data_IF_572065499175
#
_entry.id   IF_572065499175
#
_cell.length_a   1.000
_cell.length_b   1.000
_cell.length_c   1.000
_cell.angle_alpha   90.00
_cell.angle_beta   90.00
_cell.angle_gamma   90.00
#
_symmetry.space_group_name_H-M   'P 1'
#
loop_
_entity.id
_entity.type
_entity.pdbx_description
1 polymer ?
#
# COMPACT_ATOMS: atom_id res chain seq x y z
N UNK A 1 28.07 10.96 2.02
CA UNK A 1 29.49 10.41 3.10
C UNK A 1 29.95 9.32 3.05
N UNK A 2 30.87 8.82 3.96
CA UNK A 2 31.57 7.47 3.72
C UNK A 2 30.60 6.75 5.23
N UNK A 3 30.77 5.47 4.90
CA UNK A 3 30.34 4.57 5.93
C UNK A 3 30.56 5.16 7.10
N UNK A 4 31.69 5.68 7.92
CA UNK A 4 31.27 5.92 9.05
C UNK A 4 30.94 7.38 9.83
N UNK A 5 31.03 8.27 8.67
CA UNK A 5 30.47 9.84 8.81
C UNK A 5 28.60 8.93 8.94
N UNK A 6 28.26 8.29 8.53
CA UNK A 6 26.79 7.92 8.00
C UNK A 6 26.63 7.19 9.50
N UNK A 7 26.85 6.86 9.49
CA UNK A 7 26.99 5.48 11.59
C UNK A 7 27.29 6.55 12.35
N UNK A 8 27.63 7.63 12.72
CA UNK A 8 28.04 9.02 13.16
C UNK A 8 26.55 9.94 13.39
N UNK A 9 25.97 10.21 11.81
CA UNK A 9 25.39 10.58 11.86
C UNK A 9 23.66 10.32 12.33
N UNK A 10 23.81 8.63 12.17
CA UNK A 10 22.61 7.91 12.47
C UNK A 10 22.62 8.29 13.84
N UNK A 11 23.77 8.27 14.91
CA UNK A 11 23.88 8.36 16.44
C UNK A 11 23.68 9.45 16.97
N UNK A 12 23.91 10.71 15.66
CA UNK A 12 23.10 12.02 15.93
C UNK A 12 21.48 11.93 15.87
N UNK A 13 21.08 11.47 15.21
CA UNK A 13 19.79 11.61 14.91
C UNK A 13 19.11 10.81 16.09
N UNK A 14 19.70 10.18 16.49
CA UNK A 14 18.94 8.79 17.51
C UNK A 14 18.70 9.47 18.84
N UNK A 15 20.23 9.93 19.07
CA UNK A 15 20.35 10.92 20.20
C UNK A 15 19.14 12.48 20.18
N UNK A 16 18.73 12.88 19.40
CA UNK A 16 17.79 13.39 19.05
C UNK A 16 15.85 12.78 18.87
N UNK A 17 16.29 11.54 18.94
CA UNK A 17 14.88 10.68 18.73
C UNK A 17 14.43 10.95 20.14
N UNK A 18 15.76 10.65 20.95
CA UNK A 18 15.15 9.75 22.28
C UNK A 18 14.16 10.20 23.16
N UNK A 19 14.41 11.91 23.14
CA UNK A 19 13.15 12.89 23.75
C UNK A 19 11.66 12.17 23.74
N UNK A 20 11.99 12.02 21.98
CA UNK A 20 10.87 12.00 21.76
C UNK A 20 10.27 10.37 22.40
N UNK A 21 10.73 9.37 22.60
CA UNK A 21 10.33 8.04 22.80
C UNK A 21 9.94 8.20 24.25
N UNK A 22 10.61 9.44 24.92
CA UNK A 22 10.71 9.36 26.68
C UNK A 22 9.74 9.91 27.01
N UNK A 23 9.03 11.34 25.90
CA UNK A 23 7.73 11.92 26.16
C UNK A 23 6.63 11.26 25.41
N UNK A 24 6.40 10.00 25.06
CA UNK A 24 5.40 9.27 24.25
C UNK A 24 5.02 9.72 23.25
N UNK A 25 5.69 10.50 22.34
CA UNK A 25 5.61 10.60 20.90
C UNK A 25 6.23 9.55 19.73
N UNK A 26 7.23 8.74 20.14
CA UNK A 26 7.36 7.75 19.37
C UNK A 26 7.64 6.47 20.67
N UNK A 27 6.66 5.53 20.08
CA UNK A 27 6.89 3.99 20.59
C UNK A 27 8.15 3.53 20.79
N UNK A 28 9.16 3.63 20.03
CA UNK A 28 10.34 3.37 19.72
C UNK A 28 10.86 3.55 18.31
N UNK A 29 12.38 3.31 18.12
CA UNK A 29 13.18 3.45 16.65
C UNK A 29 13.83 2.40 16.50
N UNK A 30 14.19 1.63 15.18
CA UNK A 30 15.00 0.75 14.81
C UNK A 30 16.43 1.40 14.14
N UNK A 31 17.74 1.74 14.45
CA UNK A 31 18.58 2.58 13.66
C UNK A 31 19.75 0.92 13.77
N UNK A 32 20.58 1.05 12.32
CA UNK A 32 22.17 0.46 12.59
C UNK A 32 22.76 0.33 13.74
N UNK A 33 22.88 1.37 14.01
CA UNK A 33 23.90 1.41 15.27
C UNK A 33 23.73 1.55 16.56
N UNK A 34 22.51 0.66 16.68
CA UNK A 34 22.27 -0.43 17.68
C UNK A 34 23.01 -1.69 17.70
N UNK A 35 23.69 -1.86 16.49
CA UNK A 35 23.94 -3.84 16.08
C UNK A 35 25.50 -3.07 15.81
N UNK A 36 25.75 -1.91 14.72
CA UNK A 36 27.18 -1.51 14.62
C UNK A 36 26.95 0.07 14.82
N UNK A 37 27.75 0.30 15.85
CA UNK A 37 28.23 1.43 16.22
C UNK A 37 28.81 2.05 15.42
N UNK A 38 29.53 3.66 15.23
CA UNK A 38 30.33 4.22 15.01
C UNK A 38 31.82 3.80 15.30
N UNK A 39 33.06 3.73 14.59
CA UNK A 39 34.09 3.48 15.52
C UNK A 39 34.26 4.69 16.61
N UNK A 40 33.47 5.72 16.22
CA UNK A 40 33.87 6.74 17.49
C UNK A 40 33.46 6.22 18.41
N UNK A 41 32.32 6.11 18.21
CA UNK A 41 31.03 5.50 19.53
C UNK A 41 31.40 4.39 20.39
N UNK A 42 32.18 2.78 19.40
CA UNK A 42 32.55 1.69 19.88
C UNK A 42 34.37 2.43 20.70
N UNK A 43 35.34 3.05 20.33
CA UNK A 43 36.42 3.31 20.98
C UNK A 43 36.03 4.27 21.96
N UNK A 44 35.45 5.14 22.07
CA UNK A 44 34.70 5.84 23.44
C UNK A 44 34.02 4.97 24.39
N UNK A 45 33.21 4.20 23.89
CA UNK A 45 32.45 2.99 25.18
C UNK A 45 33.90 2.16 25.84
N UNK A 46 34.76 1.95 24.55
CA UNK A 46 36.15 1.14 25.38
C UNK A 46 36.77 1.78 26.53
N UNK A 47 36.80 3.02 25.80
CA UNK A 47 37.70 4.10 26.98
C UNK A 47 36.84 4.35 28.18
N UNK A 48 35.70 4.55 28.05
CA UNK A 48 34.65 4.30 29.52
C UNK A 48 34.32 3.21 30.36
N UNK A 49 35.38 2.16 29.82
CA UNK A 49 35.52 1.28 30.59
C UNK A 49 36.68 1.12 31.73
N UNK A 50 36.14 0.69 32.87
CA UNK A 50 37.00 0.93 34.18
C UNK A 50 38.66 -0.04 33.91
N UNK A 51 39.53 -0.25 34.59
CA UNK A 51 40.56 -0.56 34.65
C UNK A 51 40.10 -1.61 35.82
N UNK A 52 41.04 -3.05 35.49
CA UNK A 52 40.65 -4.04 36.47
C UNK A 52 40.67 -3.99 37.93
N UNK A 53 42.01 -3.03 38.13
CA UNK A 53 41.62 -2.39 39.74
C UNK A 53 40.79 -1.37 40.32
N UNK A 54 40.01 -0.77 39.60
CA UNK A 54 38.82 -0.03 39.67
C UNK A 54 37.85 -0.51 39.79
N UNK A 55 37.51 -1.68 38.66
CA UNK A 55 36.51 -2.53 38.54
C UNK A 55 36.10 -3.77 39.53
N UNK A 56 37.68 -4.11 40.14
CA UNK A 56 37.38 -5.13 41.67
C UNK A 56 37.13 -4.58 43.01
N UNK A 57 37.06 -2.85 42.76
CA UNK A 57 37.08 -2.12 43.77
C UNK A 57 35.36 -1.89 44.33
N UNK A 58 35.25 -1.39 43.26
CA UNK A 58 34.17 -1.26 42.53
C UNK A 58 33.13 -2.15 42.73
N UNK A 59 33.08 -3.46 42.58
CA UNK A 59 32.40 -4.95 42.48
C UNK A 59 32.34 -5.17 44.30
N UNK A 60 33.83 -4.87 44.79
CA UNK A 60 34.02 -5.22 46.32
C UNK A 60 33.17 -4.21 46.82
N UNK A 61 32.58 -3.01 46.81
CA UNK A 61 31.74 -2.47 47.37
C UNK A 61 30.44 -2.54 46.77
N UNK A 62 29.98 -2.63 45.78
CA UNK A 62 28.91 -3.28 45.35
C UNK A 62 28.30 -4.63 45.96
N UNK A 63 28.88 -5.62 46.05
CA UNK A 63 29.08 -6.76 47.01
C UNK A 63 28.55 -6.75 48.14
N UNK A 64 28.65 -5.86 49.03
CA UNK A 64 28.79 -5.64 50.42
C UNK A 64 27.71 -6.09 51.02
N UNK A 65 27.25 -7.27 51.87
CA UNK A 65 26.02 -7.43 52.38
C UNK A 65 25.30 -8.80 51.13
N UNK A 66 25.64 -9.07 50.20
CA UNK A 66 24.93 -9.84 48.77
C UNK A 66 26.17 -11.28 49.11
N UNK A 67 25.57 -12.35 48.93
CA UNK A 67 25.71 -13.87 49.18
C UNK A 67 26.65 -14.13 48.16
N UNK A 68 26.94 -13.30 47.91
CA UNK A 68 28.10 -13.39 46.42
C UNK A 68 29.60 -13.13 46.72
N UNK A 69 30.34 -13.68 46.43
CA UNK A 69 31.75 -13.90 46.79
C UNK A 69 32.27 -12.98 45.37
N UNK A 70 33.39 -11.77 45.94
CA UNK A 70 33.87 -11.39 44.75
C UNK A 70 34.57 -12.10 43.52
N UNK A 71 35.13 -13.05 43.84
CA UNK A 71 36.26 -13.98 43.63
C UNK A 71 35.62 -14.91 42.22
N UNK A 72 33.96 -14.67 42.38
CA UNK A 72 33.42 -15.59 41.45
C UNK A 72 32.74 -14.63 40.22
N UNK A 73 33.18 -13.37 40.21
CA UNK A 73 33.43 -12.33 39.35
C UNK A 73 34.77 -12.11 38.47
N UNK A 74 35.86 -12.71 38.94
CA UNK A 74 36.90 -12.36 38.62
C UNK A 74 37.17 -12.85 37.13
N UNK A 75 36.21 -13.80 36.16
CA UNK A 75 36.15 -13.62 34.95
C UNK A 75 35.58 -12.56 33.97
N UNK A 76 34.55 -11.82 34.68
CA UNK A 76 33.82 -10.64 34.39
C UNK A 76 35.13 -9.23 34.36
N UNK A 77 36.03 -9.51 35.06
CA UNK A 77 37.03 -8.56 35.25
C UNK A 77 38.10 -8.72 34.17
N UNK A 78 38.62 -10.08 34.10
CA UNK A 78 39.46 -10.32 32.58
C UNK A 78 38.31 -9.66 31.64
N UNK A 79 37.50 -10.36 31.12
CA UNK A 79 36.87 -10.15 29.90
C UNK A 79 36.32 -8.56 30.12
N UNK A 80 35.72 -7.96 31.23
CA UNK A 80 35.55 -6.05 30.86
C UNK A 80 37.31 -5.76 30.42
N UNK A 81 37.99 -6.28 31.02
CA UNK A 81 39.36 -5.90 30.88
C UNK A 81 40.34 -5.84 29.48
N UNK A 82 39.98 -7.16 28.53
CA UNK A 82 40.35 -7.58 27.47
C UNK A 82 39.24 -6.94 26.48
N UNK A 83 38.12 -6.49 26.55
CA UNK A 83 37.25 -5.39 26.06
C UNK A 83 38.20 -4.31 25.86
N UNK A 84 38.32 -3.90 26.62
CA UNK A 84 39.08 -2.65 26.45
C UNK A 84 39.75 -2.29 25.24
N UNK A 85 40.81 -3.16 24.83
CA UNK A 85 42.24 -3.68 23.72
C UNK A 85 41.31 -4.44 22.31
N UNK A 86 40.14 -4.64 22.60
CA UNK A 86 39.70 -5.60 21.25
C UNK A 86 39.49 -4.71 20.04
N UNK A 87 39.57 -5.19 18.91
CA UNK A 87 39.64 -4.63 17.71
C UNK A 87 37.93 -4.29 17.44
N UNK A 88 37.95 -2.79 16.76
CA UNK A 88 36.64 -2.49 16.62
C UNK A 88 35.63 -3.45 15.74
N UNK A 89 34.32 -3.35 16.08
CA UNK A 89 33.58 -4.62 14.90
C UNK A 89 33.44 -3.66 13.47
N UNK A 90 33.29 -4.01 12.65
CA UNK A 90 33.25 -3.36 11.36
C UNK A 90 32.27 -3.72 10.39
N UNK A 91 31.63 -3.61 9.73
CA UNK A 91 30.69 -3.62 8.44
C UNK A 91 31.04 -5.01 8.03
N UNK A 92 32.03 -5.05 7.75
CA UNK A 92 32.61 -6.39 6.89
C UNK A 92 32.70 -7.82 7.65
N UNK A 93 32.80 -7.61 9.27
CA UNK A 93 32.38 -8.65 10.12
C UNK A 93 31.56 -9.13 10.23
N UNK A 94 29.97 -8.27 9.83
CA UNK A 94 28.44 -8.79 10.45
C UNK A 94 27.89 -9.53 8.92
N UNK A 95 29.13 -9.33 7.94
CA UNK A 95 28.76 -9.82 6.71
C UNK A 95 28.23 -11.29 6.62
N UNK A 96 28.99 -12.30 7.50
CA UNK A 96 29.21 -13.35 7.34
C UNK A 96 27.99 -14.21 8.68
N UNK A 97 27.60 -13.18 9.44
CA UNK A 97 26.55 -13.33 10.66
C UNK A 97 25.40 -13.48 10.36
N UNK A 98 24.50 -13.81 11.38
CA UNK A 98 23.37 -13.76 11.75
C UNK A 98 22.91 -12.17 11.61
N UNK A 99 23.22 -10.87 11.73
CA UNK A 99 23.14 -9.83 12.07
C UNK A 99 23.00 -8.87 10.54
N UNK A 100 23.77 -10.00 9.24
CA UNK A 100 23.96 -9.57 8.17
C UNK A 100 22.86 -9.17 7.22
N UNK A 101 21.60 -9.34 7.58
CA UNK A 101 20.33 -9.04 6.97
C UNK A 101 19.59 -8.11 7.34
N UNK A 102 19.92 -7.55 8.90
CA UNK A 102 19.59 -6.32 9.67
C UNK A 102 20.50 -5.16 9.39
N UNK A 103 21.98 -5.57 8.98
CA UNK A 103 22.62 -4.61 8.65
C UNK A 103 22.55 -3.94 7.39
N UNK A 104 22.21 -5.22 6.08
CA UNK A 104 21.95 -5.17 4.32
C UNK A 104 20.71 -4.11 4.50
N UNK A 105 19.68 -4.50 5.52
CA UNK A 105 18.25 -3.58 5.55
C UNK A 105 18.45 -2.19 5.78
N UNK A 106 19.28 -1.76 6.81
CA UNK A 106 18.74 -0.68 7.21
C UNK A 106 20.67 0.42 6.81
N UNK A 107 21.47 -0.12 6.62
CA UNK A 107 22.53 0.56 5.79
C UNK A 107 22.78 0.42 4.50
N UNK A 108 22.83 1.24 3.55
CA UNK A 108 22.37 0.88 2.30
C UNK A 108 23.85 2.11 1.36
N UNK A 109 24.76 1.17 0.59
CA UNK A 109 25.17 1.58 -0.26
C UNK A 109 24.84 2.51 -1.71
N UNK A 110 24.72 3.66 -1.68
CA UNK A 110 24.24 4.15 -3.05
C UNK A 110 24.74 3.53 -4.12
N UNK A 111 24.19 3.56 -5.26
CA UNK A 111 25.13 3.20 -6.65
C UNK A 111 25.75 4.37 -7.43
N UNK A 112 25.83 5.58 -7.14
CA UNK A 112 26.84 6.59 -7.08
C UNK A 112 28.10 6.93 -6.00
N UNK A 113 28.29 5.88 -5.20
CA UNK A 113 29.28 5.90 -4.26
C UNK A 113 28.36 6.18 -2.88
N UNK A 114 29.17 6.30 -1.93
CA UNK A 114 28.54 7.03 -0.83
C UNK A 114 27.87 6.09 -0.05
N UNK A 115 27.19 6.44 1.54
CA UNK A 115 26.50 5.12 2.25
C UNK A 115 25.28 5.69 2.71
N UNK A 116 24.25 5.39 3.17
CA UNK A 116 22.69 5.93 3.56
C UNK A 116 22.19 5.00 4.61
N UNK A 117 21.52 5.55 5.51
CA UNK A 117 20.74 4.48 6.51
C UNK A 117 19.38 4.91 6.49
N UNK A 118 18.95 4.21 6.77
CA UNK A 118 17.43 4.22 7.32
C UNK A 118 17.18 3.86 8.76
N UNK A 119 16.32 5.11 9.61
CA UNK A 119 16.01 4.90 10.75
C UNK A 119 14.51 4.49 10.68
N UNK A 120 13.78 3.12 11.25
CA UNK A 120 12.58 2.94 11.32
C UNK A 120 12.12 3.30 12.41
N UNK A 121 11.04 4.77 12.55
CA UNK A 121 9.98 5.02 13.30
C UNK A 121 9.05 4.43 13.80
N UNK A 122 9.04 3.91 14.83
CA UNK A 122 7.52 3.59 15.82
C UNK A 122 6.46 4.52 16.39
N UNK A 123 5.58 4.94 15.45
CA UNK A 123 4.77 6.18 15.87
C UNK A 123 4.30 5.19 16.99
N UNK A 124 3.42 6.41 17.91
CA UNK A 124 2.70 6.57 19.38
C UNK A 124 1.21 6.85 18.72
N UNK A 125 -0.08 6.72 19.15
CA UNK A 125 -1.15 7.38 18.69
C UNK A 125 -1.50 8.90 19.18
N UNK A 126 -0.53 9.36 19.80
CA UNK A 126 0.14 10.78 20.02
C UNK A 126 1.14 11.64 19.21
N UNK A 127 1.53 10.73 18.48
CA UNK A 127 2.90 11.68 17.21
C UNK A 127 2.36 12.57 16.47
N UNK A 128 3.24 13.42 16.98
CA UNK A 128 3.31 14.86 15.52
C UNK A 128 4.61 15.19 15.12
N UNK A 129 4.33 14.79 13.75
CA UNK A 129 5.31 15.02 12.75
C UNK A 129 5.52 16.18 12.48
N UNK A 130 5.24 17.34 13.50
CA UNK A 130 6.01 18.66 12.93
C UNK A 130 7.26 18.87 14.18
N UNK A 131 6.68 18.20 15.60
CA UNK A 131 7.50 17.74 16.08
C UNK A 131 8.69 17.28 16.35
N UNK A 132 8.86 16.08 15.20
CA UNK A 132 10.18 15.18 14.55
C UNK A 132 10.77 15.83 13.60
N UNK A 133 9.99 16.72 13.33
CA UNK A 133 10.47 17.66 12.10
C UNK A 133 11.64 18.75 12.69
N UNK A 134 11.06 19.75 13.51
CA UNK A 134 11.72 20.12 14.47
C UNK A 134 13.03 19.48 14.93
N UNK A 135 12.84 18.48 16.04
CA UNK A 135 13.74 17.57 16.69
C UNK A 135 14.79 17.11 15.48
N UNK A 136 14.91 16.76 14.52
CA UNK A 136 15.35 17.31 13.16
C UNK A 136 16.28 17.53 12.63
N UNK A 137 15.67 18.98 12.92
CA UNK A 137 16.11 20.10 12.23
C UNK A 137 17.25 20.43 12.36
N UNK A 138 18.42 20.70 11.10
CA UNK A 138 19.58 21.11 11.64
C UNK A 138 20.92 20.05 11.34
N UNK A 139 19.96 18.48 11.44
CA UNK A 139 21.27 17.30 10.81
C UNK A 139 21.09 17.50 9.37
N UNK A 140 22.48 17.22 9.46
CA UNK A 140 22.85 17.27 7.75
C UNK A 140 22.52 16.39 7.01
N UNK A 141 21.88 16.25 5.54
CA UNK A 141 21.83 14.96 5.17
C UNK A 141 20.67 14.30 5.63
N UNK A 142 19.78 15.01 6.34
CA UNK A 142 18.47 13.68 7.24
C UNK A 142 16.89 14.27 6.00
N UNK A 143 16.01 13.01 5.81
CA UNK A 143 15.07 13.42 5.47
C UNK A 143 13.97 12.68 6.45
N UNK A 144 13.29 13.41 7.05
CA UNK A 144 12.05 12.53 7.33
C UNK A 144 11.37 12.45 6.13
N UNK A 145 10.69 10.71 6.25
CA UNK A 145 9.88 10.20 4.78
C UNK A 145 8.61 9.98 5.98
N UNK A 146 7.57 10.04 5.28
CA UNK A 146 6.22 9.67 5.96
C UNK A 146 5.54 8.92 4.95
N UNK A 147 5.79 7.45 4.99
CA UNK A 147 5.78 6.48 3.98
C UNK A 147 3.91 6.44 4.00
N UNK A 148 3.17 6.84 4.71
CA UNK A 148 1.96 7.06 4.57
C UNK A 148 1.41 7.65 3.83
N UNK A 149 2.17 9.26 4.32
CA UNK A 149 1.14 10.19 3.34
C UNK A 149 2.08 10.07 2.03
N UNK A 150 3.35 9.45 1.70
CA UNK A 150 3.20 9.43 0.32
C UNK A 150 2.33 8.36 -0.77
N UNK A 151 2.16 7.14 0.04
CA UNK A 151 1.38 6.17 -0.77
C UNK A 151 0.17 6.88 -0.65
N UNK A 152 -0.06 7.53 0.51
CA UNK A 152 -1.53 8.11 0.19
C UNK A 152 -2.31 8.84 -0.81
N UNK A 153 -0.74 9.52 -1.16
CA UNK A 153 -1.14 11.04 -2.22
C UNK A 153 -0.51 10.36 -3.78
N UNK A 154 0.68 9.22 -3.49
CA UNK A 154 0.74 8.28 -5.09
C UNK A 154 -0.50 7.48 -5.23
N UNK A 155 -1.73 7.02 -4.30
CA UNK A 155 -3.13 6.23 -4.90
C UNK A 155 -3.84 7.32 -4.69
N UNK A 156 -3.61 8.33 -4.41
CA UNK A 156 -4.57 9.58 -4.50
C UNK A 156 -4.39 9.92 -6.33
N UNK A 157 -3.16 10.24 -6.84
CA UNK A 157 -3.23 10.76 -8.26
C UNK A 157 -3.27 9.25 -8.97
N UNK A 158 -2.93 8.15 -8.47
CA UNK A 158 -3.63 6.33 -9.41
C UNK A 158 -5.25 6.69 -9.79
N UNK A 159 -5.83 7.18 -8.48
CA UNK A 159 -7.21 7.19 -8.64
C UNK A 159 -7.78 7.99 -9.73
N UNK A 160 -7.07 9.28 -9.72
CA UNK A 160 -7.44 10.66 -10.38
C UNK A 160 -7.11 10.14 -12.02
N UNK A 161 -6.10 9.50 -12.18
CA UNK A 161 -6.28 9.61 -14.03
C UNK A 161 -6.36 8.28 -14.19
N UNK A 162 -6.65 6.91 -12.94
CA UNK A 162 -7.88 5.90 -13.56
C UNK A 162 -9.20 6.43 -14.45
N UNK A 163 -9.94 7.47 -12.87
CA UNK A 163 -10.71 8.20 -13.26
C UNK A 163 -11.13 8.67 -14.31
N UNK A 164 -10.42 9.73 -14.83
CA UNK A 164 -10.18 10.31 -16.10
C UNK A 164 -9.85 9.19 -17.24
N UNK A 165 -9.40 8.00 -17.50
CA UNK A 165 -8.93 7.07 -18.35
C UNK A 165 -10.43 6.05 -18.28
N UNK A 166 -11.67 5.79 -17.21
CA UNK A 166 -12.25 5.03 -17.47
C UNK A 166 -13.32 6.20 -17.99
N UNK A 167 -13.64 7.94 -17.52
CA UNK A 167 -14.56 8.50 -18.06
C UNK A 167 -13.97 8.74 -19.94
N UNK A 168 -13.15 8.83 -20.26
CA UNK A 168 -12.49 8.73 -21.55
C UNK A 168 -12.49 7.25 -22.51
N UNK A 169 -12.77 6.45 -21.54
CA UNK A 169 -13.22 5.23 -22.29
C UNK A 169 -14.50 5.08 -22.07
N UNK A 170 -15.42 5.20 -21.50
CA UNK A 170 -16.94 5.58 -21.48
C UNK A 170 -17.18 6.43 -22.35
N UNK A 171 -16.76 7.74 -22.60
CA UNK A 171 -17.23 8.75 -23.55
C UNK A 171 -16.57 8.19 -25.04
N UNK A 172 -15.78 7.00 -25.58
CA UNK A 172 -15.33 6.68 -26.74
C UNK A 172 -16.45 5.85 -27.08
N UNK A 173 -17.12 4.62 -26.20
CA UNK A 173 -18.28 3.80 -26.34
C UNK A 173 -19.25 4.94 -26.60
N UNK A 174 -19.70 6.47 -25.54
CA UNK A 174 -20.97 6.64 -26.15
C UNK A 174 -20.62 7.60 -27.50
N UNK A 175 -19.13 8.06 -28.04
CA UNK A 175 -18.75 8.49 -29.56
C UNK A 175 -19.07 7.39 -30.56
N UNK A 176 -18.65 6.11 -29.86
CA UNK A 176 -18.58 5.21 -31.46
C UNK A 176 -20.77 4.43 -31.58
N UNK A 177 -20.93 4.34 -30.38
CA UNK A 177 -22.56 3.75 -30.78
C UNK A 177 -23.23 4.82 -31.26
N UNK A 178 -22.73 6.75 -31.09
CA UNK A 178 -23.62 7.52 -31.53
C UNK A 178 -23.32 7.86 -33.28
N UNK A 179 -21.84 7.28 -33.50
CA UNK A 179 -21.99 7.20 -34.85
C UNK A 179 -22.05 5.78 -35.69
N UNK A 180 -22.29 4.77 -34.48
CA UNK A 180 -23.26 3.31 -35.35
C UNK A 180 -24.64 3.69 -35.62
N UNK A 181 -25.42 4.72 -35.07
CA UNK A 181 -26.67 4.31 -34.20
C UNK A 181 -27.27 5.16 -35.17
N UNK A 182 -26.65 6.96 -35.26
CA UNK A 182 -27.01 8.26 -36.26
C UNK A 182 -28.11 8.80 -35.94
N UNK A 183 -28.66 8.43 -34.67
CA UNK A 183 -29.62 8.99 -33.99
C UNK A 183 -29.56 9.13 -32.59
N UNK A 184 -29.45 10.97 -32.02
CA UNK A 184 -29.84 11.06 -30.80
C UNK A 184 -31.04 10.45 -29.89
N UNK A 185 -31.77 9.99 -30.07
CA UNK A 185 -33.09 9.75 -29.14
C UNK A 185 -32.90 7.75 -29.24
N UNK A 186 -32.03 6.95 -30.16
CA UNK A 186 -31.72 6.08 -30.10
C UNK A 186 -30.30 5.58 -29.04
N UNK A 187 -29.41 6.48 -29.47
CA UNK A 187 -28.28 6.38 -28.75
C UNK A 187 -29.00 6.67 -26.95
N UNK A 188 -29.54 8.00 -26.93
CA UNK A 188 -30.15 8.04 -25.47
C UNK A 188 -30.66 6.80 -25.39
N UNK A 189 -31.58 6.42 -26.04
CA UNK A 189 -32.56 4.83 -25.58
C UNK A 189 -31.20 3.57 -25.08
N UNK A 190 -30.04 3.44 -25.88
CA UNK A 190 -28.83 2.54 -25.60
C UNK A 190 -27.98 2.86 -24.59
N UNK A 191 -27.95 4.41 -24.09
CA UNK A 191 -26.98 4.84 -23.30
C UNK A 191 -27.58 4.57 -21.50
N UNK A 192 -28.86 4.67 -21.81
CA UNK A 192 -29.85 5.03 -20.29
C UNK A 192 -29.83 3.38 -19.23
N UNK A 193 -30.20 2.28 -20.05
CA UNK A 193 -29.85 1.11 -19.15
C UNK A 193 -28.39 1.01 -19.09
N UNK A 194 -27.92 1.22 -19.31
CA UNK A 194 -26.00 1.36 -18.91
C UNK A 194 -25.89 1.97 -18.25
N UNK A 195 -26.17 3.17 -18.19
CA UNK A 195 -26.02 4.43 -16.65
C UNK A 195 -26.44 3.88 -15.51
N UNK A 196 -28.27 3.69 -15.86
CA UNK A 196 -28.92 2.88 -14.66
C UNK A 196 -27.77 1.89 -14.09
N UNK A 197 -27.29 0.98 -14.78
CA UNK A 197 -26.98 -0.56 -14.59
C UNK A 197 -25.05 -0.31 -13.74
N UNK A 198 -24.70 0.64 -14.17
CA UNK A 198 -23.57 1.21 -13.88
C UNK A 198 -23.69 1.96 -12.12
N UNK A 199 -24.90 2.94 -12.31
CA UNK A 199 -25.13 3.27 -10.65
C UNK A 199 -25.78 2.68 -9.69
N UNK A 200 -26.69 0.93 -10.67
CA UNK A 200 -26.82 0.43 -9.49
C UNK A 200 -26.15 -0.85 -8.99
N UNK A 201 -25.05 -0.76 -9.92
CA UNK A 201 -24.21 -1.53 -9.60
C UNK A 201 -23.16 -0.97 -8.43
N UNK A 202 -22.70 0.65 -8.38
CA UNK A 202 -22.58 1.17 -7.35
C UNK A 202 -23.18 1.66 -6.23
N UNK A 203 -24.38 2.13 -6.41
CA UNK A 203 -25.05 1.95 -5.07
C UNK A 203 -25.28 0.69 -4.27
N UNK A 204 -25.26 -0.22 -4.94
CA UNK A 204 -25.55 -1.66 -4.39
C UNK A 204 -24.03 -2.24 -3.51
N UNK A 205 -22.77 -1.92 -4.05
CA UNK A 205 -21.74 -2.28 -3.71
C UNK A 205 -21.39 -1.39 -2.17
N UNK A 206 -22.04 0.31 -2.47
CA UNK A 206 -21.69 1.43 -1.29
C UNK A 206 -22.68 1.29 -0.04
N UNK A 207 -24.24 0.20 -0.70
CA UNK A 207 -24.98 0.00 0.54
C UNK A 207 -24.39 -1.16 1.11
N UNK A 208 -23.54 -1.90 0.74
CA UNK A 208 -22.54 -3.03 1.24
C UNK A 208 -21.65 -2.70 1.95
N UNK A 209 -20.92 -1.36 2.09
CA UNK A 209 -20.30 -0.40 2.44
C UNK A 209 -18.93 -1.49 2.23
N UNK A 210 -18.93 -1.56 0.82
CA UNK A 210 -17.31 -2.13 0.56
C UNK A 210 -16.80 -1.01 -0.27
N UNK A 211 -15.55 -0.75 0.06
CA UNK A 211 -14.59 0.69 -0.67
C UNK A 211 -14.05 0.15 -1.35
N UNK A 212 -15.18 1.16 -2.46
CA UNK A 212 -14.30 1.64 -3.81
C UNK A 212 -13.05 1.86 -4.10
N UNK A 213 -12.16 1.12 -5.04
CA UNK A 213 -11.00 1.78 -5.42
C UNK A 213 -10.69 1.62 -6.87
N UNK A 214 -9.71 1.78 -7.46
CA UNK A 214 -9.30 1.97 -8.41
C UNK A 214 -9.89 0.59 -9.74
N UNK A 215 -10.04 -0.61 -8.91
CA UNK A 215 -9.95 -2.20 -10.13
C UNK A 215 -11.26 -2.19 -9.58
N UNK A 216 -12.32 -1.63 -8.75
CA UNK A 216 -13.87 -1.18 -9.17
C UNK A 216 -13.89 -0.20 -10.23
N UNK A 217 -13.24 0.90 -10.51
CA UNK A 217 -13.37 1.50 -11.48
C UNK A 217 -13.56 0.86 -13.00
N UNK A 218 -12.38 -0.13 -13.08
CA UNK A 218 -11.92 -1.05 -14.05
C UNK A 218 -13.17 -1.83 -14.41
N UNK A 219 -13.54 -2.59 -13.44
CA UNK A 219 -15.06 -3.35 -13.71
C UNK A 219 -16.09 -2.51 -13.68
N UNK A 220 -16.11 -1.31 -13.49
CA UNK A 220 -17.27 -0.59 -14.32
C UNK A 220 -17.38 -0.42 -15.40
N UNK A 221 -16.12 0.25 -16.11
CA UNK A 221 -16.16 0.34 -17.57
C UNK A 221 -15.81 -1.15 -18.25
N UNK A 222 -15.61 -1.90 -18.02
CA UNK A 222 -16.03 -3.38 -18.88
C UNK A 222 -16.84 -3.95 -18.15
N UNK A 223 -18.15 -3.32 -17.34
CA UNK A 223 -19.59 -3.53 -17.40
C UNK A 223 -20.47 -2.40 -18.23
N UNK A 224 -19.81 -1.10 -18.72
CA UNK A 224 -20.44 -0.73 -19.99
C UNK A 224 -19.74 -1.03 -21.34
N UNK A 225 -18.68 -1.62 -21.28
CA UNK A 225 -18.02 -2.28 -22.69
C UNK A 225 -19.01 -3.22 -23.10
N UNK A 226 -19.58 -4.05 -21.77
CA UNK A 226 -20.51 -5.65 -22.01
C UNK A 226 -21.67 -5.01 -22.43
N UNK A 227 -21.69 -4.50 -21.64
CA UNK A 227 -23.17 -4.05 -21.70
C UNK A 227 -23.90 -3.61 -22.56
N UNK A 228 -22.83 -2.29 -23.76
CA UNK A 228 -23.52 -1.95 -24.56
C UNK A 228 -23.68 -3.00 -25.70
N UNK A 229 -22.99 -4.49 -25.54
CA UNK A 229 -23.22 -4.98 -26.83
C UNK A 229 -24.75 -5.41 -26.61
N UNK A 230 -25.71 -5.54 -25.40
CA UNK A 230 -27.36 -5.92 -24.82
C UNK A 230 -27.51 -4.74 -25.04
N UNK A 231 -27.37 -3.27 -25.07
CA UNK A 231 -28.27 -2.62 -25.59
C UNK A 231 -28.41 -2.26 -26.97
N UNK A 232 -26.98 -2.49 -27.76
CA UNK A 232 -27.44 -2.72 -29.08
C UNK A 232 -28.30 -3.61 -29.58
N UNK A 233 -28.02 -4.70 -28.82
CA UNK A 233 -28.80 -5.90 -29.24
C UNK A 233 -30.17 -5.76 -29.09
N UNK A 234 -30.67 -5.03 -28.60
CA UNK A 234 -32.11 -5.07 -28.08
C UNK A 234 -32.56 -4.11 -28.68
N UNK A 235 -31.78 -3.24 -29.29
CA UNK A 235 -32.21 -1.35 -29.61
C UNK A 235 -32.17 -2.32 -31.47
N UNK A 236 -31.87 -2.54 -32.07
CA UNK A 236 -32.04 -3.72 -33.65
C UNK A 236 -32.98 -4.71 -33.07
N UNK A 237 -33.63 -5.73 -32.10
CA UNK A 237 -34.68 -6.49 -31.66
C UNK A 237 -35.49 -5.44 -32.23
N UNK A 238 -36.01 -4.14 -31.54
CA UNK A 238 -37.00 -3.50 -31.70
C UNK A 238 -37.55 -2.82 -32.60
N UNK A 239 -36.18 -2.64 -33.70
CA UNK A 239 -36.26 -1.95 -34.97
C UNK A 239 -36.53 -2.87 -35.87
N UNK A 240 -35.96 -4.03 -36.11
CA UNK A 240 -36.19 -5.25 -36.96
C UNK A 240 -37.38 -6.10 -36.79
N UNK A 241 -38.15 -6.00 -35.20
CA UNK A 241 -38.85 -6.80 -35.33
C UNK A 241 -39.46 -8.32 -35.16
N UNK A 242 -37.83 -8.70 -35.53
CA UNK A 242 -37.95 -10.12 -35.90
C UNK A 242 -36.84 -10.73 -34.56
N UNK A 243 -37.36 -10.84 -33.59
CA UNK A 243 -36.40 -12.28 -32.60
C UNK A 243 -35.63 -13.62 -33.47
N UNK A 244 -34.69 -13.33 -33.43
CA UNK A 244 -33.54 -14.53 -33.82
C UNK A 244 -33.30 -15.16 -32.58
N UNK A 245 -33.99 -16.16 -32.16
CA UNK A 245 -33.96 -17.20 -31.28
C UNK A 245 -32.57 -17.30 -30.82
N UNK A 246 -31.86 -17.96 -32.02
CA UNK A 246 -30.80 -18.49 -31.61
C UNK A 246 -29.76 -17.46 -31.20
N UNK A 247 -29.99 -16.12 -31.66
CA UNK A 247 -28.90 -15.00 -31.04
C UNK A 247 -29.17 -14.42 -29.76
N UNK A 248 -30.42 -14.80 -29.52
CA UNK A 248 -30.84 -14.79 -27.86
C UNK A 248 -30.45 -15.60 -26.89
N UNK A 249 -30.53 -16.75 -27.61
CA UNK A 249 -29.88 -18.38 -26.78
C UNK A 249 -28.31 -17.92 -26.58
N UNK A 250 -27.80 -17.20 -27.81
CA UNK A 250 -25.96 -17.05 -27.55
C UNK A 250 -26.13 -15.77 -26.62
N UNK A 251 -26.47 -14.88 -26.68
CA UNK A 251 -26.42 -13.76 -26.10
C UNK A 251 -26.49 -14.04 -24.32
N UNK A 252 -27.59 -14.44 -24.44
CA UNK A 252 -27.99 -15.28 -22.38
C UNK A 252 -26.83 -16.52 -22.10
N UNK A 253 -26.38 -17.15 -23.42
CA UNK A 253 -25.26 -17.81 -22.47
C UNK A 253 -24.08 -17.38 -22.60
N UNK A 254 -23.60 -16.45 -23.13
CA UNK A 254 -22.41 -15.58 -22.98
C UNK A 254 -22.71 -14.61 -21.37
N UNK A 255 -23.71 -14.13 -21.63
CA UNK A 255 -23.98 -12.97 -20.47
C UNK A 255 -23.79 -14.04 -18.92
N UNK A 256 -24.22 -15.14 -18.67
CA UNK A 256 -24.36 -16.40 -18.35
C UNK A 256 -22.86 -16.87 -17.59
N UNK A 257 -22.14 -17.37 -18.47
CA UNK A 257 -20.66 -17.51 -18.70
C UNK A 257 -19.76 -16.15 -17.54
N UNK A 258 -20.39 -14.62 -18.28
CA UNK A 258 -19.50 -13.80 -17.81
C UNK A 258 -20.06 -13.61 -16.57
N UNK A 259 -21.10 -14.13 -16.02
CA UNK A 259 -21.85 -13.48 -14.89
C UNK A 259 -21.30 -15.09 -13.44
N UNK A 260 -21.10 -16.05 -14.45
CA UNK A 260 -20.29 -16.97 -13.73
C UNK A 260 -18.99 -17.09 -12.89
N UNK A 261 -17.99 -16.60 -14.46
CA UNK A 261 -16.87 -16.44 -14.35
C UNK A 261 -16.33 -15.07 -13.12
N UNK A 262 -16.70 -14.05 -13.05
CA UNK A 262 -16.87 -12.84 -12.30
C UNK A 262 -17.23 -13.21 -10.97
N UNK A 263 -18.28 -13.81 -11.00
CA UNK A 263 -18.77 -14.46 -9.57
C UNK A 263 -18.29 -14.86 -8.73
N UNK A 264 -17.35 -16.03 -9.72
CA UNK A 264 -16.08 -17.23 -9.38
C UNK A 264 -15.11 -16.20 -8.44
N UNK A 265 -14.63 -15.23 -9.42
CA UNK A 265 -13.52 -14.60 -8.99
C UNK A 265 -14.22 -13.77 -7.94
N UNK A 266 -15.35 -12.94 -8.05
CA UNK A 266 -15.91 -12.41 -6.77
C UNK A 266 -15.30 -12.73 -5.22
N UNK A 267 -15.33 -14.14 -5.27
CA UNK A 267 -15.76 -15.09 -4.13
C UNK A 267 -13.60 -15.18 -3.79
N UNK A 268 -12.81 -14.46 -4.72
CA UNK A 268 -11.51 -14.90 -4.89
C UNK A 268 -10.34 -13.94 -3.26
N UNK A 269 -9.35 -14.82 -2.41
CA UNK A 269 -9.14 -14.38 -1.41
C UNK A 269 -8.24 -12.97 -1.78
N UNK A 270 -7.79 -13.03 -3.39
CA UNK A 270 -6.84 -12.27 -3.75
C UNK A 270 -7.51 -10.93 -3.76
N UNK A 271 -7.73 -9.85 -3.28
CA UNK A 271 -8.20 -8.50 -3.43
C UNK A 271 -8.57 -7.65 -4.61
N UNK A 272 -7.64 -7.83 -5.12
CA UNK A 272 -7.32 -6.66 -6.69
C UNK A 272 -8.28 -7.71 -7.75
N UNK A 273 -8.87 -9.26 -7.77
CA UNK A 273 -9.26 -9.61 -8.69
C UNK A 273 -11.35 -10.01 -7.99
N UNK A 274 -10.88 -9.77 -6.55
CA UNK A 274 -12.33 -9.59 -6.07
C UNK A 274 -12.70 -8.69 -6.45
N UNK A 275 -12.18 -7.41 -6.79
CA UNK A 275 -12.65 -5.99 -6.88
C UNK A 275 -13.29 -6.01 -7.96
N UNK A 276 -12.81 -6.54 -9.11
CA UNK A 276 -13.25 -6.27 -10.03
C UNK A 276 -14.30 -7.43 -10.67
N UNK A 277 -14.27 -8.40 -9.94
CA UNK A 277 -15.77 -10.24 -9.99
C UNK A 277 -16.85 -9.05 -9.06
N UNK A 278 -16.25 -8.46 -8.13
CA UNK A 278 -17.94 -8.02 -7.47
C UNK A 278 -18.56 -6.81 -8.36
N UNK A 279 -18.23 -6.36 -9.02
CA UNK A 279 -18.26 -4.98 -9.93
C UNK A 279 -19.24 -6.06 -10.91
N UNK A 280 -18.07 -6.29 -11.92
CA UNK A 280 -18.81 -7.19 -13.80
C UNK A 280 -19.54 -7.84 -13.35
N UNK A 281 -19.83 -9.33 -12.26
CA UNK A 281 -20.44 -9.83 -12.30
C UNK A 281 -22.17 -9.75 -12.30
N UNK A 282 -22.57 -8.83 -11.07
CA UNK A 282 -23.80 -7.95 -10.90
C UNK A 282 -23.93 -6.87 -12.07
N UNK A 283 -23.07 -6.57 -12.57
CA UNK A 283 -23.11 -5.14 -13.38
C UNK A 283 -23.02 -5.47 -14.85
N UNK A 284 -23.21 -6.92 -15.17
CA UNK A 284 -23.39 -7.37 -16.34
C UNK A 284 -24.83 -8.46 -16.59
N UNK A 285 -25.01 -8.39 -15.39
CA UNK A 285 -26.77 -9.54 -15.19
C UNK A 285 -27.49 -7.67 -15.50
N UNK A 286 -27.33 -6.87 -14.72
CA UNK A 286 -28.28 -5.71 -14.61
C UNK A 286 -28.21 -4.97 -15.85
N UNK A 287 -27.03 -4.94 -16.47
CA UNK A 287 -26.84 -4.28 -17.94
C UNK A 287 -27.77 -4.96 -18.52
N UNK A 288 -27.75 -6.76 -18.94
CA UNK A 288 -28.92 -7.62 -19.68
C UNK A 288 -30.32 -6.98 -19.84
N UNK A 289 -30.13 -7.62 -17.95
CA UNK A 289 -31.81 -7.26 -17.37
C UNK A 289 -32.54 -5.68 -17.73
N UNK A 290 -31.74 -4.43 -17.37
CA UNK A 290 -32.17 -3.25 -17.56
C UNK A 290 -32.39 -2.91 -19.04
N UNK A 291 -31.53 -3.60 -20.24
CA UNK A 291 -31.46 -3.68 -21.47
C UNK A 291 -32.89 -4.08 -22.18
N UNK A 292 -33.14 -5.40 -21.88
CA UNK A 292 -34.08 -5.75 -21.93
C UNK A 292 -35.50 -5.43 -21.69
N UNK A 293 -35.88 -4.76 -20.43
CA UNK A 293 -36.78 -4.18 -19.88
C UNK A 293 -36.91 -2.45 -20.21
N UNK A 294 -36.31 -2.24 -20.94
CA UNK A 294 -36.48 -0.85 -21.56
C UNK A 294 -36.94 -0.53 -23.20
N UNK A 295 -36.65 -3.09 -23.56
CA UNK A 295 -37.22 -2.61 -25.49
C UNK A 295 -38.47 -2.67 -24.97
N UNK A 296 -38.68 -3.19 -24.06
CA UNK A 296 -40.27 -3.68 -23.67
C UNK A 296 -41.12 -2.32 -23.69
N UNK A 297 -41.05 -1.53 -22.22
CA UNK A 297 -41.24 -0.66 -21.79
C UNK A 297 -41.67 0.18 -23.38
N UNK A 298 -40.57 0.13 -24.04
CA UNK A 298 -40.86 1.38 -25.27
C UNK A 298 -41.78 0.54 -26.55
N UNK A 299 -41.16 -0.09 -26.62
CA UNK A 299 -42.74 -1.13 -27.51
C UNK A 299 -44.19 -0.56 -27.18
N UNK A 300 -44.56 -1.01 -25.92
CA UNK A 300 -45.59 -0.50 -25.38
C UNK A 300 -46.16 1.10 -25.76
N UNK A 301 -45.24 1.40 -25.12
CA UNK A 301 -45.58 2.97 -25.39
C UNK A 301 -45.79 3.41 -26.95
N UNK A 302 -45.27 2.85 -28.26
CA UNK A 302 -45.61 2.48 -29.32
C UNK A 302 -46.45 2.56 -30.00
N UNK A 303 -46.88 1.24 -28.85
CA UNK A 303 -48.85 1.21 -29.63
C UNK A 303 -49.53 1.52 -28.84
N UNK A 304 -49.34 2.57 -28.00
CA UNK A 304 -50.86 3.14 -27.29
C UNK A 304 -50.51 4.73 -28.00
N UNK A 305 -49.93 4.79 -29.49
CA UNK A 305 -50.27 6.48 -29.92
C UNK A 305 -50.28 6.15 -31.45
N UNK A 306 -50.36 4.55 -31.48
CA UNK A 306 -51.21 4.41 -33.46
C UNK A 306 -52.35 4.22 -32.86
#
# INVERSE_FOLDING_TARGET
>A
ADEEATLQAVEAASQRLQPLVDDGQLAGFDAVTRVLPSLAAQRARQHSLPDAQTLRQRLAEALRGLPLAPSRLEAFVEESTQARSMPPIRHADLMSGPLAPIVNAMLLQRPGGGWSSVISLHTAPSFDAQRLRQALAGLPSTQVIDVKVELDSLYGRYLSEAFVQVLAGALSVVVLLGLYLRSGPRLLAVCQPLVLAVLLTLGGLAALGVPLGILHLVGLLLVVAVGSNYALFFDQLRVTGRADEDTLASLLLANLTTVVSFGLIAISQIPSLAAIGRVVAPGALLALLLSAAFARARASSGASSA
#
